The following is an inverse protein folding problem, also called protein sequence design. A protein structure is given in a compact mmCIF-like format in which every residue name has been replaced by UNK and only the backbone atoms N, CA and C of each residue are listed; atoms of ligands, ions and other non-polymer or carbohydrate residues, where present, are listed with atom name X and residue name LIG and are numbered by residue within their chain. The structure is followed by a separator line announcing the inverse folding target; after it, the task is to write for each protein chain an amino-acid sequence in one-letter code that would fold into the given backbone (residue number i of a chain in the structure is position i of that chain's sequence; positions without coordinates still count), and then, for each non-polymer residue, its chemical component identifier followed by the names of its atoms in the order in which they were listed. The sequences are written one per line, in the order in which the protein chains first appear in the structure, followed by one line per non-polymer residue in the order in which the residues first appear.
data_IF_712311696941
#
_entry.id   IF_712311696941
#
_cell.length_a   1.000
_cell.length_b   1.000
_cell.length_c   1.000
_cell.angle_alpha   90.00
_cell.angle_beta   90.00
_cell.angle_gamma   90.00
#
_symmetry.space_group_name_H-M   'P 1'
#
loop_
_entity.id
_entity.type
_entity.pdbx_description
1 polymer ?
#
# COMPACT_ATOMS: atom_id res chain seq x y z
N UNK A 1 2.50 -10.30 39.97
CA UNK A 1 2.52 -11.17 38.04
C UNK A 1 2.73 -9.63 37.37
N UNK A 2 3.83 -10.50 36.81
CA UNK A 2 3.87 -8.91 35.59
C UNK A 2 3.18 -9.76 33.98
N UNK A 3 2.18 -9.35 34.12
CA UNK A 3 1.37 -9.79 32.62
C UNK A 3 1.31 -9.67 31.75
N UNK A 4 1.89 -10.91 31.15
CA UNK A 4 2.12 -11.67 29.75
C UNK A 4 1.00 -10.95 29.14
N UNK A 5 1.32 -9.50 28.12
CA UNK A 5 0.30 -9.02 26.83
C UNK A 5 1.55 -9.60 25.94
N UNK A 6 1.07 -10.87 25.60
CA UNK A 6 1.55 -11.39 24.29
C UNK A 6 1.72 -10.69 23.36
N UNK A 7 2.53 -10.31 22.20
CA UNK A 7 2.24 -9.04 21.17
C UNK A 7 1.39 -9.09 21.07
N UNK A 8 0.41 -7.89 20.79
CA UNK A 8 -1.12 -7.84 20.71
C UNK A 8 -0.91 -7.86 18.98
N UNK A 9 -1.23 -9.12 18.06
CA UNK A 9 -1.00 -8.56 16.38
C UNK A 9 -2.06 -6.99 16.34
N UNK A 10 -1.69 -5.81 15.91
CA UNK A 10 -2.68 -4.82 15.54
C UNK A 10 -3.74 -5.85 14.27
N UNK A 11 -4.57 -5.13 14.64
CA UNK A 11 -5.45 -6.00 13.39
C UNK A 11 -5.35 -4.68 12.59
N UNK A 12 -5.37 -4.98 10.73
CA UNK A 12 -5.94 -4.49 10.09
C UNK A 12 -7.03 -2.99 10.12
N UNK A 13 -6.47 -2.16 10.30
CA UNK A 13 -7.47 -0.80 10.54
C UNK A 13 -8.88 -0.97 9.36
N UNK A 14 -10.31 -1.37 9.90
CA UNK A 14 -11.27 -0.89 9.40
C UNK A 14 -11.62 0.54 8.86
N UNK A 15 -11.67 0.53 7.25
CA UNK A 15 -11.84 2.24 7.31
C UNK A 15 -13.56 2.19 7.23
N UNK A 16 -13.92 3.34 7.73
CA UNK A 16 -15.54 3.05 8.11
C UNK A 16 -16.21 4.37 6.86
N UNK A 17 -15.65 5.13 6.77
CA UNK A 17 -15.65 6.29 6.17
C UNK A 17 -15.69 6.15 4.28
N UNK A 18 -16.42 6.70 4.06
CA UNK A 18 -16.94 6.44 2.65
C UNK A 18 -15.67 6.67 1.97
N UNK A 19 -15.17 8.24 2.07
CA UNK A 19 -14.10 8.95 1.98
C UNK A 19 -12.59 8.00 2.28
N UNK A 20 -12.47 7.99 3.68
CA UNK A 20 -11.17 6.98 3.59
C UNK A 20 -11.14 5.80 2.87
N UNK A 21 -12.34 4.82 2.55
CA UNK A 21 -12.57 3.68 1.32
C UNK A 21 -12.25 4.32 0.24
N UNK A 22 -12.60 5.58 -0.26
CA UNK A 22 -12.42 6.14 -1.93
C UNK A 22 -11.06 6.22 -1.97
N UNK A 23 -10.18 7.15 -0.22
CA UNK A 23 -8.87 7.31 -1.07
C UNK A 23 -7.53 5.06 -0.76
N UNK A 24 -8.33 4.59 -0.26
CA UNK A 24 -7.80 3.47 0.08
C UNK A 24 -7.79 2.48 -1.45
N UNK A 25 -9.10 2.89 -1.93
CA UNK A 25 -9.35 1.93 -3.26
C UNK A 25 -8.21 2.93 -4.08
N UNK A 26 -8.23 4.81 -4.12
CA UNK A 26 -6.86 5.05 -4.88
C UNK A 26 -5.99 4.57 -4.96
N UNK A 27 -5.34 4.08 -3.72
CA UNK A 27 -3.91 4.16 -3.59
C UNK A 27 -3.92 2.70 -3.86
N UNK A 28 -4.65 1.52 -3.47
CA UNK A 28 -4.46 0.27 -4.05
C UNK A 28 -4.38 0.46 -5.57
N UNK A 29 -5.23 1.24 -6.37
CA UNK A 29 -5.64 1.45 -8.04
C UNK A 29 -4.00 1.62 -8.17
N UNK A 30 -3.11 2.56 -7.61
CA UNK A 30 -2.50 3.45 -8.09
C UNK A 30 -1.27 2.55 -7.80
N UNK A 31 -1.22 1.78 -6.83
CA UNK A 31 -0.35 0.68 -6.35
C UNK A 31 0.19 -0.46 -7.09
N UNK A 32 -1.41 -0.98 -7.98
CA UNK A 32 -1.17 -2.37 -8.51
C UNK A 32 -1.32 -1.92 -10.27
N UNK A 33 -1.93 -0.74 -10.80
CA UNK A 33 -2.09 -0.65 -12.45
C UNK A 33 -1.26 0.56 -12.64
N UNK A 34 -0.56 1.13 -11.71
CA UNK A 34 0.67 2.50 -12.44
C UNK A 34 1.61 1.72 -13.26
N UNK A 35 2.08 0.51 -12.75
CA UNK A 35 2.73 -0.23 -13.60
C UNK A 35 2.49 -0.55 -15.08
N UNK A 36 1.33 -0.93 -15.54
CA UNK A 36 0.55 -1.29 -16.59
C UNK A 36 0.31 -0.03 -17.48
N UNK A 37 0.01 0.90 -16.54
CA UNK A 37 -0.62 2.38 -17.65
C UNK A 37 0.61 2.69 -18.14
N UNK A 38 2.22 2.53 -17.08
CA UNK A 38 3.34 3.27 -18.16
C UNK A 38 4.10 2.30 -19.13
N UNK A 39 3.92 1.18 -18.90
CA UNK A 39 4.00 0.69 -19.61
C UNK A 39 3.70 0.59 -21.57
N UNK A 40 2.53 0.25 -21.02
CA UNK A 40 1.51 0.80 -22.16
C UNK A 40 1.39 2.46 -22.85
N UNK A 41 1.36 3.29 -22.20
CA UNK A 41 1.42 4.69 -22.52
C UNK A 41 3.14 4.44 -23.27
N UNK A 42 4.31 4.18 -22.69
CA UNK A 42 5.73 3.98 -23.69
C UNK A 42 5.17 3.43 -24.26
N UNK A 43 4.16 2.05 -24.63
CA UNK A 43 4.78 1.60 -25.84
C UNK A 43 4.01 2.18 -26.72
N UNK A 44 3.02 3.27 -26.39
CA UNK A 44 2.02 3.49 -27.56
C UNK A 44 2.51 4.44 -27.96
N UNK A 45 3.63 5.64 -27.81
CA UNK A 45 4.32 6.60 -27.64
C UNK A 45 5.60 6.11 -28.08
N UNK A 46 6.35 5.27 -28.04
CA UNK A 46 7.54 4.73 -28.60
C UNK A 46 7.48 3.41 -29.64
N UNK A 47 8.06 2.64 -28.78
CA UNK A 47 7.99 0.97 -29.59
C UNK A 47 7.48 -0.14 -28.24
N UNK A 48 7.71 -1.07 -28.45
CA UNK A 48 7.42 -2.44 -27.75
C UNK A 48 8.89 -2.57 -26.55
N UNK A 49 9.85 -2.33 -27.26
CA UNK A 49 11.20 -2.38 -26.41
C UNK A 49 11.34 -1.32 -25.29
N UNK A 50 11.29 0.00 -25.80
CA UNK A 50 11.12 0.74 -24.79
C UNK A 50 9.85 0.66 -23.73
N UNK A 51 8.70 -0.03 -24.07
CA UNK A 51 7.57 -0.59 -23.20
C UNK A 51 7.58 -1.19 -22.33
N UNK A 52 8.73 -2.59 -22.61
CA UNK A 52 8.90 -3.29 -22.05
C UNK A 52 10.32 -3.05 -20.63
N UNK A 53 11.43 -2.51 -21.40
CA UNK A 53 12.09 -1.69 -20.08
C UNK A 53 11.76 -0.70 -19.28
N UNK A 54 10.46 -0.11 -19.82
CA UNK A 54 9.75 0.62 -18.52
C UNK A 54 9.00 0.16 -17.62
N UNK A 55 8.15 -0.86 -18.29
CA UNK A 55 7.70 -1.83 -17.49
C UNK A 55 8.35 -2.25 -16.26
N UNK A 56 9.55 -3.46 -16.33
CA UNK A 56 10.67 -3.72 -15.58
C UNK A 56 11.24 -2.74 -14.93
N UNK A 57 11.40 -1.30 -15.25
CA UNK A 57 12.12 -0.09 -14.45
C UNK A 57 10.83 0.13 -13.17
N UNK A 58 9.64 -0.14 -13.70
CA UNK A 58 8.12 0.69 -12.93
C UNK A 58 8.17 -0.36 -11.95
N UNK A 59 8.48 -1.75 -12.12
CA UNK A 59 8.18 -2.87 -11.18
C UNK A 59 9.16 -2.78 -9.67
N UNK A 60 10.41 -2.33 -10.24
CA UNK A 60 11.55 -1.90 -9.01
C UNK A 60 10.86 -0.59 -8.37
N UNK A 61 10.70 0.14 -8.97
CA UNK A 61 10.29 1.71 -8.52
C UNK A 61 9.15 1.42 -7.38
N UNK A 62 8.14 0.89 -7.94
CA UNK A 62 6.69 0.34 -7.29
C UNK A 62 7.06 -0.79 -6.38
N UNK A 63 7.91 -1.83 -6.16
CA UNK A 63 8.26 -2.30 -5.33
C UNK A 63 8.97 -1.99 -4.16
N UNK A 64 9.93 -0.41 -4.25
CA UNK A 64 10.21 0.27 -3.25
C UNK A 64 9.60 1.10 -2.79
N UNK A 65 8.32 1.70 -3.65
CA UNK A 65 7.18 2.46 -3.01
C UNK A 65 6.23 1.49 -1.94
N UNK A 66 6.12 0.80 -2.38
CA UNK A 66 5.23 -0.19 -1.58
C UNK A 66 6.04 -0.76 -0.25
N UNK A 67 7.16 -0.85 -0.12
CA UNK A 67 8.18 -1.70 1.02
C UNK A 67 8.50 0.17 1.41
N UNK A 68 8.25 1.02 1.16
CA UNK A 68 8.09 2.11 1.87
C UNK A 68 6.98 2.62 2.53
N UNK A 69 5.73 2.55 2.09
CA UNK A 69 5.01 2.63 2.45
C UNK A 69 4.72 1.65 3.67
N UNK A 70 4.80 0.65 3.57
CA UNK A 70 4.41 -0.33 4.70
C UNK A 70 5.63 -0.43 5.98
N UNK A 71 6.50 -0.03 5.96
CA UNK A 71 7.99 0.56 6.62
C UNK A 71 7.12 1.75 7.29
N UNK A 72 6.30 3.11 6.52
CA UNK A 72 6.05 4.10 8.06
C UNK A 72 4.95 3.45 8.82
N UNK A 73 3.99 2.78 8.22
CA UNK A 73 2.55 2.76 8.75
C UNK A 73 2.51 1.61 9.20
N UNK A 74 3.03 0.24 9.40
CA UNK A 74 2.88 -0.95 10.17
C UNK A 74 4.05 -0.76 11.09
N UNK A 75 3.59 -1.61 12.33
CA UNK A 75 4.37 -1.43 13.27
C UNK A 75 5.21 -2.42 13.01
N UNK A 76 6.48 -2.35 13.65
CA UNK A 76 7.99 -2.86 14.16
C UNK A 76 7.48 -4.80 13.87
N UNK A 77 6.65 -4.88 15.18
CA UNK A 77 6.39 -6.41 15.22
C UNK A 77 6.22 -7.13 14.38
N UNK A 78 5.27 -6.59 13.09
CA UNK A 78 4.47 -7.21 11.90
C UNK A 78 4.68 -6.91 11.04
N UNK A 79 6.03 -6.01 10.38
CA UNK A 79 6.38 -5.48 9.29
C UNK A 79 7.05 -6.73 8.13
N UNK A 80 7.24 -7.96 9.08
CA UNK A 80 7.80 -8.99 7.98
C UNK A 80 6.38 -9.81 7.30
N UNK A 81 5.02 -9.62 8.50
CA UNK A 81 4.17 -10.19 7.67
C UNK A 81 3.69 -9.98 6.14
N UNK A 82 3.21 -10.75 5.52
CA UNK A 82 3.25 -10.58 4.02
C UNK A 82 1.86 -9.91 4.24
N UNK A 83 1.74 -8.75 3.79
CA UNK A 83 0.61 -7.99 3.39
C UNK A 83 0.27 -7.63 1.69
N UNK A 84 -0.78 -7.62 1.66
CA UNK A 84 -1.70 -7.68 0.44
C UNK A 84 -1.86 -6.17 -0.04
N UNK A 85 -2.16 -5.60 -1.10
CA UNK A 85 -1.48 -4.08 -1.67
C UNK A 85 -3.09 -3.30 -0.96
N UNK A 86 -4.10 -4.18 -0.77
CA UNK A 86 -5.06 -4.02 0.03
C UNK A 86 -5.13 -3.09 1.50
N UNK A 87 -4.28 -4.28 1.81
CA UNK A 87 -4.06 -4.32 3.65
C UNK A 87 -3.15 -2.89 3.69
N UNK A 88 -1.98 -2.68 2.74
CA UNK A 88 -0.89 -1.88 3.06
C UNK A 88 -1.67 -0.36 2.60
N UNK A 89 -2.90 -0.12 1.80
CA UNK A 89 -3.37 1.09 1.36
C UNK A 89 -4.29 0.95 3.12
N UNK A 90 -5.41 0.25 3.55
CA UNK A 90 -5.65 0.85 4.67
C UNK A 90 -4.91 1.02 5.54
N UNK A 91 -3.98 0.40 6.31
CA UNK A 91 -2.88 1.13 7.22
C UNK A 91 -2.47 2.81 6.42
N UNK A 92 -2.03 2.39 5.35
CA UNK A 92 -1.85 3.68 4.92
C UNK A 92 -2.96 5.18 5.34
N UNK A 93 -3.97 4.93 4.77
CA UNK A 93 -5.39 5.50 4.99
C UNK A 93 -5.55 5.89 6.49
N UNK A 94 -5.59 4.93 7.22
CA UNK A 94 -6.13 5.02 8.42
C UNK A 94 -4.99 5.82 8.89
N UNK A 95 -3.76 5.15 8.98
CA UNK A 95 -2.59 5.99 9.72
C UNK A 95 -2.32 7.61 9.38
N UNK A 96 -2.39 7.78 8.10
CA UNK A 96 -1.94 8.91 7.31
C UNK A 96 -2.49 10.28 6.72
N UNK A 97 -3.76 9.43 6.83
CA UNK A 97 -4.87 10.60 5.94
C UNK A 97 -6.32 10.61 6.98
N UNK A 98 -6.57 9.46 7.48
CA UNK A 98 -7.92 9.54 8.61
C UNK A 98 -7.63 9.01 9.76
N UNK A 99 -6.73 9.79 10.44
CA UNK A 99 -6.31 9.44 11.66
C UNK A 99 -7.81 9.10 13.08
N UNK A 100 -8.93 9.34 12.55
CA UNK A 100 -10.29 9.57 13.05
C UNK A 100 -10.74 8.24 13.32
N UNK A 101 -10.17 7.18 12.23
CA UNK A 101 -10.75 5.72 12.25
C UNK A 101 -9.89 4.96 13.15
N UNK A 102 -9.30 5.07 13.91
CA UNK A 102 -8.08 4.49 14.84
C UNK A 102 -8.83 4.70 15.76
N UNK A 103 -9.04 5.99 16.42
CA UNK A 103 -9.61 6.25 17.42
C UNK A 103 -11.32 5.57 17.97
N UNK A 104 -12.16 4.48 17.12
CA UNK A 104 -13.16 4.55 16.91
C UNK A 104 -13.40 2.91 17.50
N UNK A 105 -12.32 1.91 17.21
CA UNK A 105 -12.00 0.30 17.52
C UNK A 105 -11.38 0.29 19.14
#
# INVERSE_FOLDING_TARGET
MKDNYINLIEVTPKLHSKKCKLFSLLLRCFLQYSIFVLAILTWYFYDYFMGGAVFLLSFIVLGIIRSKIRNSVIPLEQREYQYNDQAIADWYVAKEICFEEELKD
#
